data_IF_505921187714
#
_entry.id   IF_505921187714
#
_cell.length_a   1.000
_cell.length_b   1.000
_cell.length_c   1.000
_cell.angle_alpha   90.00
_cell.angle_beta   90.00
_cell.angle_gamma   90.00
#
_symmetry.space_group_name_H-M   'P 1'
#
loop_
_entity.id
_entity.type
_entity.pdbx_description
1 polymer ?
#
# COMPACT_ATOMS: atom_id res chain seq x y z
N UNK A 1 -5.56 -7.01 6.94
CA UNK A 1 -5.00 -5.67 5.96
C UNK A 1 -3.57 -6.19 6.64
N UNK A 2 -2.87 -5.69 5.35
CA UNK A 2 -1.25 -5.38 5.61
C UNK A 2 -0.91 -3.81 5.91
N UNK A 3 0.20 -4.00 6.61
CA UNK A 3 0.85 -2.22 7.08
C UNK A 3 2.48 -2.42 6.79
N UNK A 4 2.92 -1.36 5.74
CA UNK A 4 3.91 -0.94 5.40
C UNK A 4 4.82 -0.07 6.51
N UNK A 5 5.43 -0.09 6.96
CA UNK A 5 6.63 0.79 7.99
C UNK A 5 8.22 0.72 7.61
N UNK A 6 8.47 1.90 8.19
CA UNK A 6 9.96 1.81 7.75
C UNK A 6 10.47 2.83 8.84
N UNK A 7 11.74 2.59 9.08
CA UNK A 7 12.50 3.59 9.99
C UNK A 7 12.20 4.82 9.74
N UNK A 8 12.45 5.42 11.04
CA UNK A 8 11.92 7.38 10.85
C UNK A 8 13.63 7.96 10.64
N UNK A 9 12.61 8.57 9.60
CA UNK A 9 13.92 9.53 9.04
C UNK A 9 14.66 9.00 7.73
N UNK A 10 14.12 7.67 7.28
CA UNK A 10 14.73 7.00 6.04
C UNK A 10 14.24 8.21 4.98
N UNK A 11 14.95 8.41 4.18
CA UNK A 11 14.19 9.55 2.74
C UNK A 11 13.54 8.44 1.96
N UNK A 12 13.63 7.53 1.72
CA UNK A 12 13.07 6.62 0.82
C UNK A 12 12.11 5.76 1.12
N UNK A 13 11.66 5.82 2.01
CA UNK A 13 10.68 5.19 3.33
C UNK A 13 9.31 5.02 2.22
N UNK A 14 8.67 6.04 1.87
CA UNK A 14 7.32 6.11 1.12
C UNK A 14 7.78 5.55 -0.33
N UNK A 15 9.07 5.33 -1.29
CA UNK A 15 8.89 4.95 -2.38
C UNK A 15 8.74 3.32 -1.93
N UNK A 16 9.85 3.20 -1.29
CA UNK A 16 9.94 1.56 -1.02
C UNK A 16 8.78 0.68 -0.47
N UNK A 17 8.19 1.27 0.06
CA UNK A 17 7.06 1.04 0.67
C UNK A 17 5.71 0.65 -0.54
N UNK A 18 5.41 1.88 -1.38
CA UNK A 18 4.72 2.05 -2.45
C UNK A 18 5.06 0.75 -4.07
N UNK A 19 6.12 0.37 -3.87
CA UNK A 19 6.69 -0.37 -4.49
C UNK A 19 6.58 -2.01 -3.90
N UNK A 20 6.33 -1.86 -2.52
CA UNK A 20 6.32 -3.36 -2.01
C UNK A 20 4.53 -3.48 -2.16
N UNK A 21 4.02 -2.42 -2.01
CA UNK A 21 2.53 -2.42 -1.86
C UNK A 21 1.69 -2.95 -3.63
N UNK A 22 2.52 -2.16 -3.88
CA UNK A 22 2.51 -2.52 -6.05
C UNK A 22 2.49 -3.85 -6.44
N UNK A 23 3.73 -4.69 -5.73
CA UNK A 23 4.03 -5.93 -5.90
C UNK A 23 2.93 -6.86 -5.37
N UNK A 24 2.41 -6.66 -3.80
CA UNK A 24 1.24 -7.43 -3.25
C UNK A 24 -0.14 -7.42 -3.98
N UNK A 25 -0.08 -6.11 -4.89
CA UNK A 25 -1.54 -5.98 -5.27
C UNK A 25 -1.72 -7.34 -6.22
N UNK A 26 -0.61 -6.42 -7.44
CA UNK A 26 -0.42 -7.46 -8.67
C UNK A 26 -0.46 -8.98 -7.94
N UNK A 27 0.26 -9.85 -6.70
CA UNK A 27 0.18 -10.95 -6.46
C UNK A 27 -1.09 -10.79 -6.07
N UNK A 28 -2.17 -10.25 -5.07
CA UNK A 28 -3.63 -10.59 -5.13
C UNK A 28 -4.35 -10.80 -5.86
N UNK A 29 -4.09 -9.79 -7.48
CA UNK A 29 -5.06 -10.41 -8.56
C UNK A 29 -4.54 -11.80 -8.77
N UNK A 30 -3.30 -12.17 -8.86
CA UNK A 30 -3.31 -13.22 -9.50
C UNK A 30 -3.94 -14.52 -8.88
N UNK A 31 -4.05 -14.20 -7.18
CA UNK A 31 -4.92 -14.96 -6.62
C UNK A 31 -6.13 -15.05 -6.02
N UNK A 32 -6.62 -14.36 -7.60
CA UNK A 32 -8.21 -14.07 -7.16
C UNK A 32 -8.44 -13.21 -5.80
N UNK A 33 -7.96 -12.72 -5.10
CA UNK A 33 -8.24 -11.50 -4.03
C UNK A 33 -8.22 -9.77 -4.77
N UNK A 34 -9.35 -9.44 -3.99
CA UNK A 34 -9.27 -7.99 -3.71
C UNK A 34 -8.56 -7.37 -2.76
N UNK A 35 -8.00 -6.49 -3.39
CA UNK A 35 -7.16 -5.76 -2.57
C UNK A 35 -7.15 -4.15 -2.93
N UNK A 36 -7.21 -2.98 -2.29
CA UNK A 36 -6.87 -1.65 -2.24
C UNK A 36 -5.94 -1.53 -1.38
N UNK A 37 -5.12 -0.38 -1.63
CA UNK A 37 -3.97 0.52 -1.25
C UNK A 37 -5.16 1.38 -0.07
N UNK A 38 -4.87 1.61 0.81
CA UNK A 38 -5.02 2.79 2.46
C UNK A 38 -3.73 3.41 2.67
N UNK A 39 -4.03 4.45 1.96
CA UNK A 39 -2.65 5.47 1.70
C UNK A 39 -3.14 6.50 2.78
N UNK A 40 -3.80 6.51 3.39
CA UNK A 40 -4.07 7.50 4.60
C UNK A 40 -3.20 7.01 5.48
N UNK A 41 -3.36 5.75 5.96
CA UNK A 41 -2.82 5.17 7.32
C UNK A 41 -1.72 5.89 7.55
N UNK A 42 -0.38 5.93 6.64
CA UNK A 42 0.49 7.02 6.80
C UNK A 42 0.41 8.24 7.84
N UNK A 43 -0.74 8.64 7.33
CA UNK A 43 -1.25 10.26 8.29
C UNK A 43 -1.37 9.92 9.88
N UNK A 44 -2.32 8.67 9.53
CA UNK A 44 -2.98 8.51 10.77
C UNK A 44 -2.10 7.99 11.77
N UNK A 45 -1.20 7.48 11.30
CA UNK A 45 -0.02 7.57 12.43
C UNK A 45 0.50 8.25 13.59
N UNK A 46 -0.03 9.64 13.32
CA UNK A 46 0.12 11.19 14.16
C UNK A 46 -1.03 10.70 15.40
N UNK A 47 -1.56 10.18 14.81
CA UNK A 47 -3.11 10.01 15.95
C UNK A 47 -2.59 9.04 16.99
N UNK A 48 -2.56 9.90 18.17
CA UNK A 48 -1.93 8.55 19.77
C UNK A 48 -2.37 7.40 19.57
N UNK A 49 -3.98 7.39 19.54
CA UNK A 49 -4.38 6.40 19.62
C UNK A 49 -4.55 4.93 18.98
N UNK A 50 -4.37 5.65 17.69
CA UNK A 50 -3.90 4.63 16.54
C UNK A 50 -2.31 4.13 16.41
N UNK A 51 -1.04 5.26 16.73
CA UNK A 51 -0.02 4.38 16.93
C UNK A 51 0.36 3.71 18.09
N UNK A 52 -0.33 3.87 19.18
CA UNK A 52 -0.61 2.89 20.71
C UNK A 52 -1.01 1.60 20.03
N UNK A 53 -1.84 1.74 19.26
CA UNK A 53 -2.75 0.30 18.30
C UNK A 53 -1.70 -0.46 17.46
N UNK A 54 -1.18 0.48 16.62
CA UNK A 54 -0.11 -0.14 16.10
C UNK A 54 1.01 -1.20 16.71
N UNK A 55 1.58 0.41 18.10
CA UNK A 55 2.72 -0.71 18.40
C UNK A 55 2.45 -1.62 19.39
N UNK A 56 1.30 -1.60 19.58
CA UNK A 56 0.50 -3.46 20.07
C UNK A 56 0.42 -4.32 18.95
N UNK A 57 0.21 -4.11 17.91
CA UNK A 57 0.47 -5.06 16.71
C UNK A 57 1.98 -5.19 16.29
N UNK A 58 3.12 -4.70 16.98
CA UNK A 58 4.70 -4.91 16.18
C UNK A 58 5.44 -4.09 15.77
N UNK A 59 4.62 -2.45 15.40
CA UNK A 59 5.03 -1.19 15.07
C UNK A 59 6.03 -1.31 15.99
N UNK A 60 7.46 -0.96 15.67
CA UNK A 60 8.52 -0.60 16.44
C UNK A 60 8.23 0.41 16.64
N UNK A 61 8.90 1.89 17.76
CA UNK A 61 9.21 2.62 18.56
C UNK A 61 9.98 3.70 17.41
N UNK A 62 11.43 3.54 16.77
CA UNK A 62 12.07 4.00 15.86
C UNK A 62 11.30 3.86 14.52
N UNK A 63 10.38 3.32 14.46
CA UNK A 63 9.53 3.16 12.67
C UNK A 63 8.32 4.18 12.58
N UNK A 64 7.78 4.41 11.65
CA UNK A 64 6.77 5.06 11.11
C UNK A 64 5.61 4.01 10.12
N UNK A 65 4.73 4.65 9.76
CA UNK A 65 3.90 3.82 8.78
C UNK A 65 3.83 4.70 7.42
N UNK A 66 4.31 3.75 6.67
CA UNK A 66 4.16 4.35 5.09
C UNK A 66 2.97 3.52 4.43
N UNK A 67 2.02 3.48 4.51
CA UNK A 67 1.03 2.52 4.01
C UNK A 67 0.53 1.17 4.48
N UNK A 68 -0.38 1.21 4.13
CA UNK A 68 -1.49 -0.37 4.31
C UNK A 68 -2.06 -0.97 3.15
N UNK A 69 -2.79 -2.36 2.73
CA UNK A 69 -3.34 -2.54 2.28
C UNK A 69 -4.36 -3.25 2.76
N UNK A 70 -5.68 -3.26 2.38
CA UNK A 70 -6.61 -4.20 2.58
C UNK A 70 -6.60 -5.38 1.81
N UNK A 71 -6.80 -6.27 2.18
CA UNK A 71 -6.85 -7.68 1.20
C UNK A 71 -8.27 -8.60 1.72
N UNK A 72 -9.06 -9.00 0.95
CA UNK A 72 -9.50 -9.91 0.91
C UNK A 72 -10.37 -10.59 -0.29
N UNK A 73 -11.35 -11.44 0.20
CA UNK A 73 -11.97 -12.06 -1.44
C UNK A 73 -13.29 -11.56 -1.67
N UNK A 74 -12.89 -11.36 -3.08
CA UNK A 74 -14.10 -10.32 -3.75
C UNK A 74 -15.47 -11.66 -3.74
N UNK A 75 -16.77 -10.36 -3.28
CA UNK A 75 -18.13 -10.85 -3.27
C UNK A 75 -18.82 -12.07 -4.07
N UNK A 76 -18.17 -11.95 -5.40
CA UNK A 76 -18.79 -12.98 -6.28
C UNK A 76 -17.45 -14.37 -6.64
N UNK A 77 -16.71 -14.33 -5.57
CA UNK A 77 -15.29 -14.92 -5.82
C UNK A 77 -14.37 -14.73 -6.71
N UNK A 78 -14.52 -13.43 -7.58
CA UNK A 78 -13.41 -13.19 -8.75
C UNK A 78 -13.68 -11.84 -8.97
N UNK A 79 -12.10 -11.21 -8.73
CA UNK A 79 -11.99 -9.97 -8.85
C UNK A 79 -12.45 -9.23 -9.93
N UNK A 80 -13.10 -8.22 -9.95
CA UNK A 80 -13.51 -7.52 -11.27
C UNK A 80 -11.84 -7.29 -12.62
N UNK A 81 -11.97 -7.58 -13.39
CA UNK A 81 -11.00 -7.47 -14.21
C UNK A 81 -10.64 -6.77 -15.35
N UNK A 82 -11.83 -5.58 -15.54
CA UNK A 82 -12.14 -4.99 -16.13
C UNK A 82 -11.08 -3.69 -16.77
N UNK A 83 -10.52 -3.58 -17.60
CA UNK A 83 -9.41 -2.18 -17.37
C UNK A 83 -10.23 -1.19 -17.42
N UNK A 84 -10.16 -0.39 -16.30
CA UNK A 84 -10.11 1.25 -16.71
C UNK A 84 -9.36 1.86 -17.98
N UNK A 85 -10.21 2.95 -18.73
CA UNK A 85 -9.83 3.90 -19.71
C UNK A 85 -8.71 4.39 -18.98
N UNK A 86 -6.94 4.22 -19.86
CA UNK A 86 -6.09 4.88 -18.90
C UNK A 86 -6.38 6.34 -19.55
N UNK A 87 -6.37 7.58 -18.42
CA UNK A 87 -6.02 8.58 -18.59
C UNK A 87 -4.99 9.27 -17.95
N UNK A 88 -3.96 9.75 -18.94
CA UNK A 88 -2.75 10.78 -18.10
C UNK A 88 -2.25 11.53 -19.18
N UNK A 89 -0.54 11.57 -18.60
CA UNK A 89 0.39 12.29 -18.98
C UNK A 89 0.93 11.62 -20.54
N UNK A 90 0.83 12.28 -21.62
CA UNK A 90 1.65 11.48 -22.37
C UNK A 90 2.84 11.09 -22.13
N UNK A 91 3.07 9.87 -22.84
CA UNK A 91 4.35 9.36 -22.90
C UNK A 91 5.39 9.82 -24.02
N UNK A 92 6.72 10.35 -23.17
CA UNK A 92 7.49 10.86 -24.45
C UNK A 92 8.42 9.84 -24.71
N UNK A 93 8.82 9.35 -25.85
CA UNK A 93 10.21 8.45 -25.62
C UNK A 93 11.23 8.60 -26.26
N UNK A 94 11.99 8.55 -25.42
CA UNK A 94 13.59 9.23 -25.97
C UNK A 94 14.28 8.20 -26.84
N UNK A 95 14.94 8.55 -27.82
CA UNK A 95 15.61 7.33 -28.60
C UNK A 95 16.77 8.18 -28.85
N UNK A 96 17.94 7.63 -28.91
CA UNK A 96 19.25 7.80 -29.42
C UNK A 96 19.17 8.22 -31.16
#
# INVERSE_FOLDING_TARGET
>A
MIVTANKKGYGNALADSACALENMMIAANALDLGACWINQLHWLDEDEAVHEYLLGLGLAEDETVTGGLSLGYPVDGKPNRTPLPRTGNPVTWISD
#
